data_IF_811557531195
#
_entry.id   IF_811557531195
#
_cell.length_a   1.000
_cell.length_b   1.000
_cell.length_c   1.000
_cell.angle_alpha   90.00
_cell.angle_beta   90.00
_cell.angle_gamma   90.00
#
_symmetry.space_group_name_H-M   'P 1'
#
loop_
_entity.id
_entity.type
_entity.pdbx_description
1 polymer ?
#
# COMPACT_ATOMS: atom_id res chain seq x y z
N UNK A 1 19.07 -2.25 21.69
CA UNK A 1 19.63 -0.91 21.47
C UNK A 1 19.04 -0.11 20.26
N UNK A 2 18.65 1.59 20.44
CA UNK A 2 17.63 1.89 19.12
C UNK A 2 19.11 2.05 17.97
N UNK A 3 18.38 2.36 16.87
CA UNK A 3 18.94 2.39 15.90
C UNK A 3 18.49 2.89 14.10
N UNK A 4 19.06 3.07 13.37
CA UNK A 4 17.77 4.18 11.90
C UNK A 4 17.39 3.25 11.49
N UNK A 5 17.60 2.08 11.24
CA UNK A 5 16.75 1.08 10.88
C UNK A 5 15.55 0.72 11.97
N UNK A 6 15.45 0.81 12.60
CA UNK A 6 14.43 0.72 13.96
C UNK A 6 13.49 2.12 14.21
N UNK A 7 14.36 3.40 13.80
CA UNK A 7 13.32 4.41 13.11
C UNK A 7 13.03 4.29 12.39
N UNK A 8 13.58 4.35 11.34
CA UNK A 8 12.72 4.11 9.92
C UNK A 8 11.59 2.76 9.90
N UNK A 9 11.88 2.16 10.39
CA UNK A 9 10.60 0.57 10.60
C UNK A 9 9.64 1.41 11.52
N UNK A 10 9.94 1.86 12.65
CA UNK A 10 8.82 2.61 13.41
C UNK A 10 7.71 4.22 12.63
N UNK A 11 8.76 4.42 12.05
CA UNK A 11 8.26 5.46 11.45
C UNK A 11 7.34 5.53 10.22
N UNK A 12 8.01 4.13 9.24
CA UNK A 12 7.16 3.55 8.40
C UNK A 12 6.03 2.76 8.95
N UNK A 13 5.80 2.04 10.16
CA UNK A 13 4.58 1.49 10.92
C UNK A 13 3.76 2.64 11.15
N UNK A 14 4.03 3.32 11.62
CA UNK A 14 3.14 5.43 11.88
C UNK A 14 2.59 5.56 10.94
N UNK A 15 3.48 5.74 9.93
CA UNK A 15 2.63 6.58 8.36
C UNK A 15 1.36 5.68 8.22
N UNK A 16 1.89 3.95 7.74
CA UNK A 16 1.13 3.43 7.31
C UNK A 16 -0.38 3.27 8.12
N UNK A 17 -0.08 3.13 9.63
CA UNK A 17 -1.33 3.07 10.53
C UNK A 17 -1.99 3.92 9.95
N UNK A 18 -1.55 5.32 10.18
CA UNK A 18 -2.18 6.82 9.93
C UNK A 18 -3.04 6.56 8.82
N UNK A 19 -2.56 6.21 7.59
CA UNK A 19 -3.08 6.23 5.94
C UNK A 19 -4.21 5.40 5.80
N UNK A 20 -3.89 4.34 7.15
CA UNK A 20 -5.20 3.12 6.67
C UNK A 20 -6.31 3.07 7.90
N UNK A 21 -5.46 3.43 9.05
CA UNK A 21 -6.83 3.38 10.44
C UNK A 21 -8.39 3.83 9.96
N UNK A 22 -8.61 4.88 9.24
CA UNK A 22 -10.11 5.32 8.91
C UNK A 22 -11.02 4.85 9.99
N UNK A 23 -11.07 4.71 11.48
CA UNK A 23 -11.59 4.33 12.24
C UNK A 23 -12.17 3.14 12.43
N UNK A 24 -11.51 1.99 11.69
CA UNK A 24 -11.36 0.29 11.75
C UNK A 24 -10.06 -0.27 12.55
N UNK A 25 -9.08 0.62 12.89
CA UNK A 25 -8.10 -0.58 13.77
C UNK A 25 -7.36 0.63 14.42
N UNK A 26 -7.34 0.15 15.44
CA UNK A 26 -5.74 1.02 16.44
C UNK A 26 -4.18 0.82 15.63
N UNK A 27 -2.97 2.45 15.63
CA UNK A 27 -1.94 2.16 15.89
C UNK A 27 -0.88 0.95 16.05
N UNK A 28 -1.55 0.29 17.10
CA UNK A 28 -0.88 -0.66 17.84
C UNK A 28 -1.37 -2.06 17.28
N UNK A 29 -3.32 -2.28 16.69
CA UNK A 29 -3.38 -3.48 15.60
C UNK A 29 -2.16 -3.75 14.96
N UNK A 30 -2.41 -2.24 13.69
CA UNK A 30 -1.97 -2.04 12.38
C UNK A 30 -0.61 -2.37 12.81
N UNK A 31 0.21 -1.68 13.60
CA UNK A 31 1.66 -2.26 13.88
C UNK A 31 2.17 -3.86 14.30
N UNK A 32 1.17 -4.59 15.52
CA UNK A 32 0.83 -5.72 15.29
C UNK A 32 1.18 -6.50 14.43
N UNK A 33 0.21 -6.53 13.48
CA UNK A 33 -0.25 -6.85 11.93
C UNK A 33 1.38 -6.79 11.28
N UNK A 34 1.74 -5.68 10.59
CA UNK A 34 2.63 -5.69 9.92
C UNK A 34 4.12 -6.46 10.79
N UNK A 35 3.92 -6.67 12.14
CA UNK A 35 4.98 -7.16 12.70
C UNK A 35 5.23 -9.07 12.64
N UNK A 36 3.37 -9.26 12.32
CA UNK A 36 3.77 -10.44 12.11
C UNK A 36 3.90 -11.00 10.31
N UNK A 37 4.45 -9.87 9.49
CA UNK A 37 4.22 -10.18 7.92
C UNK A 37 5.60 -10.22 8.18
N UNK A 38 5.80 -10.36 6.54
CA UNK A 38 7.29 -10.15 5.82
C UNK A 38 7.55 -8.67 5.86
N UNK A 39 6.61 -8.37 5.57
CA UNK A 39 6.72 -6.58 5.12
C UNK A 39 7.81 -6.00 5.30
N UNK A 40 8.62 -6.12 7.05
CA UNK A 40 9.95 -5.32 6.76
C UNK A 40 11.01 -6.21 6.31
N UNK A 41 11.04 -7.66 6.06
CA UNK A 41 12.25 -8.33 5.12
C UNK A 41 12.49 -8.12 4.20
N UNK A 42 11.15 -8.00 3.20
CA UNK A 42 10.98 -7.37 2.00
C UNK A 42 11.42 -5.81 1.72
N UNK A 43 10.73 -5.22 2.76
CA UNK A 43 11.23 -3.31 2.71
C UNK A 43 13.36 -3.74 2.37
N UNK A 44 13.73 -4.14 3.49
CA UNK A 44 15.08 -4.79 3.75
C UNK A 44 15.84 -4.77 2.09
N UNK A 45 15.28 -6.81 2.14
CA UNK A 45 15.56 -7.61 0.97
C UNK A 45 15.26 -7.91 0.13
N UNK A 46 13.78 -7.44 -0.61
CA UNK A 46 13.22 -7.77 -1.54
C UNK A 46 13.60 -8.12 -2.75
N UNK A 47 12.75 -8.59 -3.50
CA UNK A 47 12.58 -8.98 -4.72
C UNK A 47 13.47 -7.70 -5.55
N UNK A 48 14.06 -7.94 -6.45
CA UNK A 48 14.59 -6.99 -7.85
C UNK A 48 13.47 -6.94 -9.07
N UNK A 49 12.40 -8.16 -9.27
CA UNK A 49 11.15 -7.79 -10.57
C UNK A 49 10.05 -8.27 -9.88
N UNK A 50 9.08 -7.55 -11.36
CA UNK A 50 8.07 -6.84 -10.61
C UNK A 50 7.22 -8.64 -10.25
N UNK A 51 7.41 -9.50 -10.75
CA UNK A 51 7.03 -10.82 -11.00
C UNK A 51 6.82 -11.72 -9.07
N UNK A 52 8.24 -11.35 -8.90
CA UNK A 52 8.08 -11.83 -7.59
C UNK A 52 7.72 -10.96 -6.19
N UNK A 53 7.72 -9.78 -7.44
CA UNK A 53 6.62 -8.56 -5.58
C UNK A 53 5.03 -8.83 -5.82
N UNK A 54 4.90 -9.33 -7.13
CA UNK A 54 3.50 -9.49 -7.26
C UNK A 54 3.00 -10.92 -6.48
N UNK A 55 3.90 -12.03 -6.32
CA UNK A 55 3.51 -13.02 -5.38
C UNK A 55 3.91 -12.75 -3.63
N UNK A 56 4.83 -12.04 -3.96
CA UNK A 56 5.49 -11.11 -2.25
C UNK A 56 3.74 -10.29 -1.75
N UNK A 57 3.26 -9.37 -2.83
CA UNK A 57 2.26 -8.13 -2.26
C UNK A 57 0.81 -9.32 -2.19
N UNK A 58 0.67 -9.97 -2.60
CA UNK A 58 -0.56 -11.32 -2.41
C UNK A 58 -0.27 -11.57 -1.04
N UNK A 59 0.59 -12.33 -1.06
CA UNK A 59 1.29 -13.19 0.60
C UNK A 59 1.18 -12.57 1.62
N UNK A 60 2.13 -11.21 2.07
CA UNK A 60 1.58 -10.24 2.64
C UNK A 60 0.52 -9.67 2.74
N UNK A 61 -0.49 -9.44 1.86
CA UNK A 61 -1.39 -8.58 1.69
C UNK A 61 -2.71 -9.38 2.72
N UNK A 62 -2.50 -10.95 2.52
CA UNK A 62 -3.35 -11.73 2.96
C UNK A 62 -3.23 -12.08 4.19
N UNK A 63 -1.54 -12.17 4.58
CA UNK A 63 -1.44 -12.26 5.77
C UNK A 63 -1.71 -11.08 6.77
N UNK A 64 -1.60 -9.78 5.84
CA UNK A 64 -1.88 -9.14 6.72
C UNK A 64 -3.61 -8.52 6.79
N UNK A 65 -4.43 -9.35 6.03
CA UNK A 65 -5.37 -9.42 6.39
C UNK A 65 -6.19 -10.09 7.72
N UNK A 66 -5.52 -10.80 7.79
CA UNK A 66 -5.56 -12.25 8.54
C UNK A 66 -5.14 -11.69 10.01
N UNK A 67 -4.07 -11.08 10.04
CA UNK A 67 -4.01 -10.25 11.66
C UNK A 67 -4.49 -9.35 11.82
N UNK A 68 -4.94 -8.54 10.99
CA UNK A 68 -5.50 -7.08 11.40
C UNK A 68 -6.74 -7.37 11.80
N UNK A 69 -7.72 -8.77 11.13
CA UNK A 69 -9.00 -9.26 11.32
C UNK A 69 -9.09 -9.80 13.02
N UNK A 70 -8.08 -10.13 13.25
CA UNK A 70 -7.51 -10.51 14.84
C UNK A 70 -7.42 -9.62 15.31
N UNK A 71 -6.41 -8.51 14.96
CA UNK A 71 -5.94 -7.64 15.99
C UNK A 71 -7.20 -6.37 16.30
N UNK A 72 -8.15 -5.94 15.29
CA UNK A 72 -8.96 -5.25 14.79
C UNK A 72 -10.16 -5.54 15.74
N UNK A 73 -10.77 -6.78 15.62
CA UNK A 73 -12.29 -7.75 16.03
C UNK A 73 -12.60 -7.70 14.90
N UNK A 74 -12.45 -7.27 13.82
CA UNK A 74 -13.59 -6.34 12.41
C UNK A 74 -12.76 -7.11 11.36
N UNK A 75 -13.31 -7.52 10.21
CA UNK A 75 -12.62 -8.12 8.69
C UNK A 75 -11.69 -7.29 8.09
N UNK A 76 -10.65 -7.25 7.67
CA UNK A 76 -9.69 -6.17 6.64
C UNK A 76 -10.08 -6.81 5.61
N UNK A 77 -9.98 -5.91 4.56
CA UNK A 77 -10.17 -5.78 3.21
C UNK A 77 -9.03 -5.74 2.46
N UNK A 78 -8.42 -6.31 1.48
CA UNK A 78 -7.52 -6.71 0.29
C UNK A 78 -6.69 -4.90 0.02
N UNK A 79 -8.17 -3.87 -0.08
CA UNK A 79 -7.66 -2.83 -0.35
C UNK A 79 -6.75 -1.76 0.86
N UNK A 80 -7.09 -2.21 2.47
CA UNK A 80 -6.42 -2.13 3.60
C UNK A 80 -5.04 -2.03 3.47
N UNK A 81 -5.31 -3.70 3.29
CA UNK A 81 -3.85 -4.03 3.52
C UNK A 81 -2.71 -3.61 2.12
N UNK A 82 -3.33 -3.43 1.30
CA UNK A 82 -2.44 -2.99 -0.07
C UNK A 82 -2.44 -1.63 0.37
N UNK A 83 -3.36 -0.85 1.09
CA UNK A 83 -2.71 0.23 1.30
C UNK A 83 -1.41 0.54 2.32
N UNK A 84 -1.46 -0.17 3.39
CA UNK A 84 -0.74 -0.38 4.33
C UNK A 84 0.59 -0.75 3.32
N UNK A 85 0.50 -1.64 2.93
CA UNK A 85 1.54 -2.28 2.25
C UNK A 85 2.79 -1.05 1.71
N UNK A 86 1.61 -0.33 0.38
CA UNK A 86 2.19 0.88 -0.46
C UNK A 86 2.68 1.90 0.52
N UNK A 87 2.10 2.47 1.70
CA UNK A 87 2.41 3.11 2.15
C UNK A 87 4.20 3.27 3.24
N UNK A 88 3.79 1.78 4.00
CA UNK A 88 4.98 1.02 4.54
C UNK A 88 6.63 1.34 3.55
N UNK A 89 5.98 0.51 2.63
CA UNK A 89 7.18 0.41 1.57
C UNK A 89 7.53 1.89 0.58
N UNK A 90 6.45 2.74 0.23
CA UNK A 90 7.07 4.51 0.06
C UNK A 90 7.74 4.89 1.20
N UNK A 91 7.44 4.89 2.56
CA UNK A 91 8.27 5.57 3.19
C UNK A 91 9.81 4.62 3.34
N UNK A 92 10.12 3.22 3.95
CA UNK A 92 10.96 2.77 3.75
C UNK A 92 12.07 2.28 2.55
N UNK A 93 11.59 2.18 1.67
CA UNK A 93 12.28 2.07 0.30
C UNK A 93 12.24 3.25 -0.93
N UNK A 94 11.08 3.50 -0.89
CA UNK A 94 11.21 4.79 -2.23
C UNK A 94 11.79 5.97 -1.49
N UNK A 95 11.29 6.75 -0.24
CA UNK A 95 11.50 7.73 -0.29
C UNK A 95 13.20 7.35 0.15
N UNK A 96 13.33 6.43 1.07
CA UNK A 96 15.26 6.34 1.43
C UNK A 96 15.91 6.19 0.21
N UNK A 97 15.53 5.66 -1.04
CA UNK A 97 16.38 6.02 -2.37
C UNK A 97 15.91 6.23 -2.87
N UNK A 98 15.27 7.65 -3.20
CA UNK A 98 14.70 8.83 -3.87
C UNK A 98 14.31 8.44 -5.37
N UNK A 99 13.40 6.88 -5.46
CA UNK A 99 13.33 5.94 -6.04
C UNK A 99 13.80 5.73 -7.09
N UNK A 100 15.45 5.71 -7.06
CA UNK A 100 16.49 5.53 -7.40
C UNK A 100 16.88 3.94 -7.55
N UNK A 101 16.18 2.92 -6.86
CA UNK A 101 16.25 1.12 -6.99
C UNK A 101 15.86 0.72 -7.88
N UNK A 102 15.87 -0.53 -8.61
CA UNK A 102 15.40 -1.14 -9.69
C UNK A 102 13.19 -1.34 -9.08
N UNK A 103 13.48 -1.54 -7.74
CA UNK A 103 12.17 -1.97 -6.66
C UNK A 103 10.98 -0.99 -6.64
N UNK A 104 11.49 0.63 -6.71
CA UNK A 104 11.11 1.17 -6.88
C UNK A 104 9.92 1.27 -8.25
N UNK A 105 10.30 0.33 -9.51
CA UNK A 105 9.79 0.70 -10.72
C UNK A 105 8.39 -0.09 -10.46
N UNK A 106 7.83 -0.87 -9.14
CA UNK A 106 7.10 -1.55 -9.58
C UNK A 106 6.01 -1.44 -7.85
N UNK A 107 6.64 -1.01 -6.99
CA UNK A 107 6.03 -0.36 -5.78
C UNK A 107 4.84 -0.19 -5.79
N UNK A 108 3.68 -0.37 -5.96
CA UNK A 108 2.47 0.06 -5.97
C UNK A 108 2.22 0.82 -5.50
N UNK A 109 1.19 2.18 -6.13
CA UNK A 109 1.30 3.58 -5.10
C UNK A 109 -0.37 3.46 -4.16
N UNK A 110 -0.20 3.79 -3.10
CA UNK A 110 -1.34 4.00 -2.20
C UNK A 110 -2.56 4.47 -2.41
N UNK A 111 -3.38 3.33 -2.84
CA UNK A 111 -5.04 3.60 -3.38
C UNK A 111 -5.35 4.18 -2.50
N UNK A 112 -6.58 5.45 -2.62
CA UNK A 112 -7.60 5.65 -1.63
C UNK A 112 -8.32 6.90 -2.74
N UNK A 113 -9.19 7.44 -2.16
CA UNK A 113 -10.48 8.24 -2.87
C UNK A 113 -9.88 9.22 -3.50
N UNK A 114 -8.91 9.78 -2.50
CA UNK A 114 -8.64 11.22 -3.90
C UNK A 114 -7.44 11.15 -4.73
N UNK A 115 -7.01 9.54 -5.15
CA UNK A 115 -6.11 9.18 -6.45
C UNK A 115 -6.55 8.50 -7.06
N UNK A 116 -8.07 7.87 -6.82
CA UNK A 116 -8.89 7.67 -7.81
C UNK A 116 -9.82 8.87 -8.30
N UNK A 117 -9.99 9.53 -7.80
CA UNK A 117 -10.82 11.05 -7.92
C UNK A 117 -10.18 11.64 -8.80
N UNK A 118 -9.15 12.03 -8.92
CA UNK A 118 -7.98 13.01 -9.75
C UNK A 118 -7.81 11.71 -11.10
N UNK A 119 -7.70 10.66 -10.70
CA UNK A 119 -7.33 9.32 -12.17
C UNK A 119 -8.86 9.41 -13.01
N UNK A 120 -10.07 9.61 -12.27
CA UNK A 120 -11.42 9.51 -12.67
C UNK A 120 -11.50 10.65 -13.79
N UNK A 121 -10.93 11.78 -12.69
CA UNK A 121 -10.72 13.68 -13.91
C UNK A 121 -9.86 13.40 -14.57
N UNK A 122 -8.68 12.86 -14.51
CA UNK A 122 -7.68 12.93 -15.46
C UNK A 122 -8.27 11.83 -17.10
N UNK A 123 -8.58 10.68 -16.52
CA UNK A 123 -9.11 9.78 -17.72
C UNK A 123 -10.35 9.60 -18.31
N UNK A 124 -11.23 10.80 -17.56
CA UNK A 124 -12.89 11.13 -17.82
C UNK A 124 -13.55 9.36 -17.43
N UNK A 125 -13.10 8.88 -17.30
CA UNK A 125 -13.22 7.57 -16.41
C UNK A 125 -14.41 7.72 -15.03
N UNK A 126 -15.55 7.80 -15.14
CA UNK A 126 -16.22 7.68 -13.71
C UNK A 126 -16.30 6.75 -12.95
N UNK A 127 -16.15 5.28 -13.43
CA UNK A 127 -16.02 4.59 -12.76
C UNK A 127 -14.89 3.95 -11.64
N UNK A 128 -13.44 4.63 -11.77
CA UNK A 128 -12.82 4.71 -10.24
C UNK A 128 -13.15 5.49 -9.21
N UNK A 129 -13.99 6.83 -9.25
CA UNK A 129 -14.98 7.60 -8.30
C UNK A 129 -15.76 6.95 -7.85
N UNK A 130 -15.84 5.52 -8.53
CA UNK A 130 -17.45 5.12 -7.44
C UNK A 130 -16.80 3.76 -6.86
N UNK A 131 -15.56 3.53 -7.13
CA UNK A 131 -14.52 2.60 -6.30
C UNK A 131 -14.55 3.08 -4.41
N UNK A 132 -15.10 1.93 -4.03
CA UNK A 132 -14.61 2.29 -2.30
C UNK A 132 -13.20 1.28 -2.35
N UNK A 133 -12.05 1.98 -1.88
CA UNK A 133 -10.92 1.51 -1.62
C UNK A 133 -10.99 0.49 -0.53
N UNK A 134 -11.71 0.95 0.45
CA UNK A 134 -11.53 -0.07 2.06
C UNK A 134 -12.22 -1.29 1.51
N UNK A 135 -12.94 -1.37 0.68
CA UNK A 135 -13.77 -2.58 0.04
C UNK A 135 -13.62 -3.58 -1.16
N UNK A 136 -12.04 -3.17 -1.70
CA UNK A 136 -11.44 -4.22 -2.44
C UNK A 136 -11.17 -5.37 -2.19
N UNK A 137 -11.59 -6.56 -2.65
CA UNK A 137 -11.25 -7.44 -2.53
C UNK A 137 -10.10 -7.48 -3.51
N UNK A 138 -9.48 -9.02 -3.45
CA UNK A 138 -8.18 -9.36 -4.14
C UNK A 138 -8.42 -8.74 -5.21
N UNK A 139 -9.55 -9.70 -6.06
CA UNK A 139 -9.04 -10.44 -7.73
C UNK A 139 -9.96 -8.44 -8.09
N UNK A 140 -10.66 -7.69 -7.32
CA UNK A 140 -10.83 -6.07 -7.79
C UNK A 140 -9.68 -5.48 -7.56
N UNK A 141 -8.56 -5.18 -6.86
CA UNK A 141 -7.44 -4.76 -6.43
C UNK A 141 -6.63 -5.14 -7.48
N UNK A 142 -6.62 -6.39 -8.29
CA UNK A 142 -5.42 -6.84 -9.45
C UNK A 142 -6.30 -6.55 -10.45
N UNK A 143 -7.30 -6.31 -10.53
CA UNK A 143 -8.10 -6.27 -11.59
C UNK A 143 -7.90 -4.09 -11.80
N UNK A 144 -7.63 -3.68 -10.72
CA UNK A 144 -7.65 -2.02 -11.06
C UNK A 144 -6.29 -2.06 -11.12
N UNK A 145 -5.25 -2.95 -10.79
CA UNK A 145 -3.91 -2.58 -11.18
C UNK A 145 -3.64 -3.29 -12.35
N UNK A 146 -4.38 -4.01 -13.60
CA UNK A 146 -4.54 -4.23 -14.68
C UNK A 146 -4.86 -3.30 -15.37
N UNK A 147 -5.54 -2.71 -15.31
CA UNK A 147 -6.91 -1.50 -15.60
C UNK A 147 -5.59 -0.04 -15.66
N UNK A 148 -5.31 0.22 -14.52
CA UNK A 148 -4.37 1.37 -14.73
C UNK A 148 -3.06 1.48 -15.05
N UNK A 149 -2.59 -0.11 -15.21
CA UNK A 149 -1.34 -0.23 -16.19
C UNK A 149 -1.32 -0.06 -17.65
N UNK A 150 -2.50 -0.47 -17.71
CA UNK A 150 -3.12 -0.21 -19.63
C UNK A 150 -3.00 1.44 -19.19
N UNK A 151 -3.50 1.40 -18.87
CA UNK A 151 -4.12 3.32 -19.19
C UNK A 151 -2.70 4.13 -19.00
N UNK A 152 -1.86 3.55 -18.18
CA UNK A 152 -0.76 5.04 -17.82
C UNK A 152 0.82 4.06 -18.11
N UNK A 153 0.69 3.03 -18.72
CA UNK A 153 1.99 1.94 -19.11
C UNK A 153 2.41 1.60 -17.80
N UNK A 154 2.28 1.42 -16.74
CA UNK A 154 2.91 1.32 -15.78
C UNK A 154 1.96 1.40 -14.26
N UNK A 155 2.59 0.90 -13.48
CA UNK A 155 1.37 0.80 -12.00
C UNK A 155 2.24 0.80 -10.97
N UNK A 156 3.31 1.91 -10.52
CA UNK A 156 4.13 2.41 -9.59
C UNK A 156 3.61 3.78 -8.62
N UNK A 157 4.54 3.78 -7.70
CA UNK A 157 4.30 4.82 -6.48
C UNK A 157 3.72 6.35 -7.40
N UNK A 158 4.67 6.33 -8.51
CA UNK A 158 5.09 7.43 -9.40
C UNK A 158 3.05 8.33 -10.26
N UNK A 159 2.48 7.24 -9.54
CA UNK A 159 0.84 7.43 -9.86
C UNK A 159 0.27 8.32 -8.71
N UNK A 160 0.99 8.78 -7.82
CA UNK A 160 0.74 9.53 -6.52
C UNK A 160 1.23 10.91 -7.42
N UNK A 161 1.31 11.47 -8.57
CA UNK A 161 1.32 12.92 -9.50
C UNK A 161 -0.56 13.50 -8.81
N UNK A 162 -1.14 11.98 -8.78
CA UNK A 162 -2.68 12.37 -9.05
C UNK A 162 -2.92 11.98 -7.61
N UNK A 163 -1.91 12.23 -6.60
CA UNK A 163 -2.54 12.28 -5.33
C UNK A 163 -2.91 13.81 -4.62
N UNK A 164 -3.08 13.83 -3.90
CA UNK A 164 -3.01 15.49 -3.28
C UNK A 164 -2.99 15.47 -1.68
N UNK A 165 -2.12 16.11 -1.17
CA UNK A 165 -2.18 15.88 0.75
C UNK A 165 -2.92 16.81 1.30
N UNK A 166 -3.72 17.92 0.83
CA UNK A 166 -4.64 18.39 1.04
C UNK A 166 -6.09 18.32 1.20
N UNK A 167 -6.64 17.02 0.51
CA UNK A 167 -7.50 16.87 0.37
C UNK A 167 -8.16 15.17 0.70
N UNK A 168 -7.22 14.95 1.99
CA UNK A 168 -6.86 13.83 2.68
C UNK A 168 -7.98 13.67 4.15
#
# INVERSE_FOLDING_TARGET
MYNFDQHLHNYSVWTAARAAQRGYASTLAIKTAIEKTELRHYAENGSLDRESFNIFHRRCANDLIYHLSIEAGKDATYGRAAKIISIYLKTSVILTNKAGCERSQFIHPPIDRILLWNIAKHTRNREYRKLNWTQLSEARYWKLVDELSGVFGKFDWSLEEFWSPEQD
#
